data_IF_825405881832
#
_entry.id   IF_825405881832
#
_cell.length_a   1.000
_cell.length_b   1.000
_cell.length_c   1.000
_cell.angle_alpha   90.00
_cell.angle_beta   90.00
_cell.angle_gamma   90.00
#
_symmetry.space_group_name_H-M   'P 1'
#
loop_
_entity.id
_entity.type
_entity.pdbx_description
1 polymer ?
#
# COMPACT_ATOMS: atom_id res chain seq x y z
N UNK A 1 -11.76 -18.42 16.48
CA UNK A 1 -12.58 -17.77 15.12
C UNK A 1 -13.36 -17.45 15.85
N UNK A 2 -13.30 -15.97 15.48
CA UNK A 2 -14.94 -14.82 15.42
C UNK A 2 -15.20 -15.17 13.80
N UNK A 3 -15.86 -16.17 13.27
CA UNK A 3 -16.29 -15.61 11.94
C UNK A 3 -17.46 -14.72 12.23
N UNK A 4 -17.32 -13.14 11.06
CA UNK A 4 -18.37 -12.58 11.52
C UNK A 4 -18.55 -11.75 9.94
N UNK A 5 -18.91 -12.51 9.13
CA UNK A 5 -19.79 -11.76 8.02
C UNK A 5 -20.69 -10.45 8.45
N UNK A 6 -20.31 -9.68 8.27
CA UNK A 6 -20.90 -8.41 8.47
C UNK A 6 -20.90 -7.30 7.19
N UNK A 7 -22.25 -7.90 6.41
CA UNK A 7 -22.38 -6.85 5.11
C UNK A 7 -21.68 -4.96 5.44
N UNK A 8 -22.16 -4.78 6.51
CA UNK A 8 -21.76 -3.44 6.45
C UNK A 8 -21.55 -2.90 8.02
N UNK A 9 -20.29 -2.51 8.47
CA UNK A 9 -19.97 -1.63 9.61
C UNK A 9 -19.07 -0.87 9.68
N UNK A 10 -19.74 0.12 10.50
CA UNK A 10 -19.22 1.18 10.56
C UNK A 10 -19.07 1.74 12.04
N UNK A 11 -17.32 2.45 11.86
CA UNK A 11 -17.15 2.67 13.23
C UNK A 11 -16.56 1.51 14.14
N UNK A 12 -16.05 0.91 13.60
CA UNK A 12 -15.73 -0.46 14.48
C UNK A 12 -14.33 -0.36 15.28
N UNK A 13 -14.13 -0.70 16.23
CA UNK A 13 -13.08 -0.80 17.15
C UNK A 13 -12.66 -1.98 17.99
N UNK A 14 -11.39 -3.04 17.58
CA UNK A 14 -10.89 -3.91 18.09
C UNK A 14 -9.39 -4.03 18.56
N UNK A 15 -9.20 -4.93 19.10
CA UNK A 15 -7.91 -5.11 19.25
C UNK A 15 -7.69 -6.61 18.47
N UNK A 16 -7.90 -7.20 18.06
CA UNK A 16 -7.47 -8.08 17.13
C UNK A 16 -8.72 -8.41 16.23
N UNK A 17 -8.46 -8.78 14.29
CA UNK A 17 -10.16 -9.16 13.65
C UNK A 17 -9.05 -10.10 12.94
N UNK A 18 -9.50 -10.81 12.38
CA UNK A 18 -9.67 -12.09 11.21
C UNK A 18 -10.67 -12.21 10.60
N UNK A 19 -10.65 -12.69 9.37
CA UNK A 19 -11.08 -13.00 8.55
C UNK A 19 -13.00 -12.51 8.21
N UNK A 20 -11.93 -11.22 7.65
CA UNK A 20 -14.19 -10.62 7.47
C UNK A 20 -13.81 -10.10 5.73
N UNK A 21 -15.34 -10.51 5.07
CA UNK A 21 -15.37 -10.10 3.55
C UNK A 21 -16.07 -9.29 3.30
N UNK A 22 -16.74 -8.22 3.94
CA UNK A 22 -17.40 -7.39 3.46
C UNK A 22 -17.04 -5.85 3.50
N UNK A 23 -17.77 -5.08 3.12
CA UNK A 23 -18.01 -3.04 2.91
C UNK A 23 -17.73 -3.00 4.10
N UNK A 24 -16.78 -2.30 4.03
CA UNK A 24 -16.29 -1.62 5.76
C UNK A 24 -16.18 -0.22 5.52
N UNK A 25 -16.63 0.94 6.85
CA UNK A 25 -16.62 1.96 6.90
C UNK A 25 -15.94 2.52 8.36
N UNK A 26 -14.65 2.89 8.54
CA UNK A 26 -14.01 3.64 9.61
C UNK A 26 -13.68 2.10 10.96
N UNK A 27 -12.36 1.53 10.49
CA UNK A 27 -12.01 0.62 11.46
C UNK A 27 -10.65 0.76 12.19
N UNK A 28 -10.53 0.42 13.59
CA UNK A 28 -9.72 0.21 14.04
C UNK A 28 -8.76 -0.33 14.61
N UNK A 29 -7.91 -1.31 14.32
CA UNK A 29 -7.71 -2.06 15.40
C UNK A 29 -6.00 -2.23 15.86
N UNK A 30 -5.50 -2.85 16.24
CA UNK A 30 -4.20 -3.17 16.85
C UNK A 30 -3.42 -4.24 15.66
N UNK A 31 -4.29 -5.24 15.64
CA UNK A 31 -3.61 -6.05 14.63
C UNK A 31 -5.01 -6.65 13.71
N UNK A 32 -4.54 -6.93 12.62
CA UNK A 32 -5.62 -7.32 11.33
C UNK A 32 -4.85 -8.01 10.50
N UNK A 33 -5.47 -9.49 10.36
CA UNK A 33 -4.87 -11.15 10.03
C UNK A 33 -5.45 -11.81 8.61
N UNK A 34 -5.35 -12.03 7.87
CA UNK A 34 -5.84 -12.78 6.55
C UNK A 34 -7.31 -12.15 6.62
N UNK A 35 -7.66 -11.14 5.54
CA UNK A 35 -9.17 -10.56 5.69
C UNK A 35 -8.72 -10.28 3.90
N UNK A 36 -10.03 -10.67 3.31
CA UNK A 36 -10.00 -10.37 1.76
C UNK A 36 -11.86 -9.09 1.84
N UNK A 37 -11.58 -8.04 1.56
CA UNK A 37 -12.65 -7.14 1.33
C UNK A 37 -12.47 -6.45 0.61
N UNK A 38 -13.45 -6.24 -0.10
CA UNK A 38 -14.05 -5.23 -1.53
C UNK A 38 -13.72 -3.92 -1.71
N UNK A 39 -14.55 -3.27 -0.57
CA UNK A 39 -14.28 -1.90 -0.38
C UNK A 39 -14.11 -1.16 0.88
N UNK A 40 -13.15 -0.32 1.52
CA UNK A 40 -12.49 0.37 2.76
C UNK A 40 -12.86 1.42 2.67
N UNK A 41 -13.50 2.45 3.51
CA UNK A 41 -13.67 3.74 3.61
C UNK A 41 -12.90 3.89 5.11
N UNK A 42 -11.70 4.42 5.24
CA UNK A 42 -11.02 4.56 6.09
C UNK A 42 -10.42 3.49 7.13
N UNK A 43 -9.39 2.87 7.03
CA UNK A 43 -8.73 2.13 7.59
C UNK A 43 -7.11 2.33 8.51
N UNK A 44 -7.35 1.41 10.10
CA UNK A 44 -6.23 2.05 10.96
C UNK A 44 -6.13 0.87 11.74
N UNK A 45 -4.69 0.18 11.47
CA UNK A 45 -3.75 -1.13 12.31
C UNK A 45 -2.92 -0.19 12.81
N UNK A 46 -2.14 -1.30 14.02
CA UNK A 46 -0.89 -1.05 14.19
C UNK A 46 0.27 -1.95 13.30
N UNK A 47 -0.70 -3.17 13.09
CA UNK A 47 -0.10 -4.22 12.29
C UNK A 47 -1.10 -4.77 11.81
N UNK A 48 -0.85 -4.71 10.39
CA UNK A 48 -1.65 -6.36 9.12
C UNK A 48 -0.90 -6.84 8.51
N UNK A 49 -1.16 -8.27 8.25
CA UNK A 49 -0.45 -9.05 7.45
C UNK A 49 -1.54 -9.67 7.11
N UNK A 50 -1.16 -10.48 5.58
CA UNK A 50 -2.01 -11.57 5.12
C UNK A 50 -2.87 -10.57 4.53
N UNK A 51 -3.71 -9.75 3.43
CA UNK A 51 -4.79 -8.82 3.04
C UNK A 51 -4.64 -8.58 1.64
N UNK A 52 -6.05 -9.08 0.90
CA UNK A 52 -6.94 -8.75 -0.44
C UNK A 52 -7.58 -7.91 -0.15
N UNK A 53 -7.36 -6.46 -0.80
CA UNK A 53 -8.19 -5.54 -0.90
C UNK A 53 -8.58 -5.37 -2.28
N UNK A 54 -10.14 -4.99 -2.66
CA UNK A 54 -10.19 -4.32 -4.04
C UNK A 54 -10.02 -2.79 -4.12
N UNK A 55 -11.12 -2.26 -3.02
CA UNK A 55 -10.90 -0.32 -3.12
C UNK A 55 -10.89 -0.10 -1.86
N UNK A 56 -9.91 1.11 -1.97
CA UNK A 56 -9.60 0.94 -0.49
C UNK A 56 -9.59 3.22 -0.79
N UNK A 57 -10.07 3.63 0.04
CA UNK A 57 -10.07 4.92 0.08
C UNK A 57 -9.41 5.32 2.23
N UNK A 58 -8.36 6.35 2.27
CA UNK A 58 -7.64 5.78 3.33
C UNK A 58 -7.34 4.79 3.94
N UNK A 59 -5.64 4.69 3.87
CA UNK A 59 -5.42 3.53 5.02
C UNK A 59 -4.41 4.13 5.75
N UNK A 60 -4.40 4.20 6.92
CA UNK A 60 -3.08 4.24 7.80
C UNK A 60 -2.99 2.55 8.81
N UNK A 61 -1.32 2.04 8.64
CA UNK A 61 -1.21 1.28 9.56
C UNK A 61 0.48 1.99 10.04
N UNK A 62 1.38 0.90 10.82
CA UNK A 62 2.35 1.20 11.14
C UNK A 62 3.46 0.42 10.70
N UNK A 63 3.30 -1.22 10.25
CA UNK A 63 3.69 -2.57 9.56
C UNK A 63 2.35 -2.97 8.51
N UNK A 64 3.28 -3.50 7.58
CA UNK A 64 2.10 -3.90 6.93
C UNK A 64 2.64 -4.86 5.72
N UNK A 65 2.67 -6.49 5.70
CA UNK A 65 3.13 -7.17 5.08
C UNK A 65 2.51 -8.05 4.11
N UNK A 66 2.47 -8.81 3.06
CA UNK A 66 1.92 -9.40 2.61
C UNK A 66 0.66 -8.87 2.56
N UNK A 67 0.56 -7.83 1.19
CA UNK A 67 -0.77 -7.46 0.90
C UNK A 67 -0.81 -7.28 -0.92
N UNK A 68 -1.99 -7.47 -1.37
CA UNK A 68 -2.65 -7.11 -2.65
C UNK A 68 -3.80 -6.41 -2.59
N UNK A 69 -3.67 -5.16 -3.38
CA UNK A 69 -4.41 -4.03 -3.14
C UNK A 69 -4.49 -3.19 -4.57
N UNK A 70 -5.49 -3.82 -5.04
CA UNK A 70 -6.06 -3.14 -6.37
C UNK A 70 -6.48 -2.05 -6.77
N UNK A 71 -6.61 -1.00 -6.01
CA UNK A 71 -6.97 0.44 -5.99
C UNK A 71 -6.76 1.14 -5.00
N UNK A 72 -5.83 1.94 -4.33
CA UNK A 72 -6.04 2.95 -3.18
C UNK A 72 -5.87 4.26 -3.48
N UNK A 73 -6.76 4.72 -3.07
CA UNK A 73 -7.12 6.60 -2.68
C UNK A 73 -6.24 6.62 -1.31
N UNK A 74 -5.13 7.12 -1.34
CA UNK A 74 -4.44 7.36 -0.04
C UNK A 74 -4.02 7.01 1.03
N UNK A 75 -2.39 6.22 0.63
CA UNK A 75 -2.00 5.59 1.47
C UNK A 75 -1.02 5.98 2.72
N UNK A 76 -1.08 5.82 3.70
CA UNK A 76 0.38 5.82 4.66
C UNK A 76 0.53 5.24 5.61
N UNK A 77 2.23 4.35 5.59
CA UNK A 77 2.78 3.46 5.65
C UNK A 77 4.14 4.03 6.85
N UNK A 78 4.63 3.15 8.10
CA UNK A 78 5.91 3.27 8.23
C UNK A 78 7.13 2.31 7.43
N UNK A 79 6.30 1.33 7.83
CA UNK A 79 7.22 0.04 6.95
C UNK A 79 5.95 -0.93 6.16
N UNK A 80 6.63 -1.28 4.69
CA UNK A 80 5.86 -2.02 4.16
C UNK A 80 6.82 -2.73 3.43
N UNK A 81 6.18 -4.44 2.99
CA UNK A 81 7.10 -5.10 2.71
C UNK A 81 5.69 -5.68 2.31
N UNK A 82 6.61 -6.56 0.98
CA UNK A 82 6.17 -7.56 0.22
C UNK A 82 4.57 -7.26 -0.68
N UNK A 83 4.29 -6.40 -1.54
CA UNK A 83 3.38 -5.45 -1.74
C UNK A 83 2.91 -5.55 -3.00
N UNK A 84 1.41 -5.99 -3.68
CA UNK A 84 1.32 -6.18 -5.19
C UNK A 84 -0.25 -4.58 -4.66
N UNK A 85 -0.07 -3.83 -5.59
CA UNK A 85 -0.49 -2.77 -5.39
C UNK A 85 -1.07 -1.62 -6.94
N UNK A 86 -2.40 -1.01 -6.94
CA UNK A 86 -2.18 0.06 -7.69
C UNK A 86 -3.00 1.21 -6.66
N UNK A 87 -2.03 2.64 -6.90
CA UNK A 87 -2.14 3.63 -5.47
C UNK A 87 -1.82 4.64 -6.62
N UNK A 88 -3.57 5.87 -6.05
CA UNK A 88 -3.69 7.05 -6.41
C UNK A 88 -2.70 7.96 -4.54
N UNK A 89 -1.50 8.37 -5.02
CA UNK A 89 -1.02 9.20 -3.39
C UNK A 89 -0.95 8.41 -2.44
N UNK A 90 0.21 7.84 -1.78
CA UNK A 90 1.07 6.91 -1.14
C UNK A 90 2.62 7.61 -0.26
N UNK A 91 2.10 7.39 0.72
CA UNK A 91 3.34 7.78 1.65
C UNK A 91 3.62 7.01 2.57
N UNK A 92 5.19 6.43 2.39
CA UNK A 92 5.81 5.54 3.52
C UNK A 92 7.27 6.04 3.92
N UNK A 93 7.38 4.92 4.91
CA UNK A 93 9.47 5.90 5.13
C UNK A 93 9.83 4.86 4.44
N UNK A 94 9.54 2.92 4.77
CA UNK A 94 10.73 2.10 3.93
C UNK A 94 9.68 1.06 3.28
N UNK A 95 10.08 0.98 2.48
CA UNK A 95 9.10 -0.23 1.36
C UNK A 95 10.32 -0.92 0.83
N UNK A 96 10.11 -2.09 1.10
CA UNK A 96 10.77 -3.24 0.58
C UNK A 96 9.64 -4.25 -0.39
N UNK A 97 10.81 -4.92 -1.66
CA UNK A 97 9.74 -5.71 -2.33
C UNK A 97 8.23 -5.76 -2.78
N UNK A 98 8.23 -4.56 -3.84
CA UNK A 98 7.03 -3.81 -3.99
C UNK A 98 6.67 -4.39 -5.69
N UNK A 99 5.42 -4.70 -6.10
CA UNK A 99 5.10 -4.50 -7.34
C UNK A 99 3.83 -3.45 -7.79
N UNK A 100 4.27 -2.77 -8.66
CA UNK A 100 3.01 -1.81 -8.09
C UNK A 100 2.29 -1.54 -9.80
N UNK A 101 1.74 -1.38 -10.40
CA UNK A 101 0.97 -1.48 -11.99
C UNK A 101 0.91 0.15 -12.16
N UNK A 102 0.46 0.76 -11.65
CA UNK A 102 0.16 2.73 -11.58
C UNK A 102 0.35 3.65 -10.46
N UNK A 103 1.02 4.16 -10.08
CA UNK A 103 0.93 5.39 -9.15
C UNK A 103 1.16 6.70 -9.72
N UNK A 104 -0.03 7.41 -9.10
CA UNK A 104 -0.04 8.77 -8.92
C UNK A 104 0.51 9.28 -7.63
N UNK A 105 1.68 10.03 -7.71
CA UNK A 105 2.05 11.12 -6.61
C UNK A 105 2.89 9.88 -5.59
N UNK A 106 4.61 9.48 -5.57
CA UNK A 106 4.81 8.30 -4.53
C UNK A 106 5.70 9.23 -3.22
N UNK A 107 5.76 9.32 -2.56
CA UNK A 107 6.87 10.17 -1.61
C UNK A 107 7.28 8.14 -0.05
N UNK A 108 8.68 8.35 -0.12
CA UNK A 108 9.43 7.24 0.42
C UNK A 108 10.62 7.77 1.07
N UNK A 109 11.19 7.39 2.46
CA UNK A 109 12.57 7.84 2.43
C UNK A 109 13.26 6.83 1.94
N UNK A 110 13.29 5.83 1.77
CA UNK A 110 13.93 4.19 1.34
C UNK A 110 12.64 3.89 0.29
N UNK A 111 13.36 2.82 -0.99
CA UNK A 111 12.50 2.16 -1.79
C UNK A 111 14.09 0.95 -2.25
N UNK A 112 13.56 0.20 -1.88
CA UNK A 112 14.31 -1.20 -2.13
C UNK A 112 13.53 -2.56 -3.00
N UNK A 113 13.91 -2.83 -3.90
CA UNK A 113 13.26 -3.90 -5.07
C UNK A 113 12.01 -3.72 -5.24
N UNK A 114 12.07 -2.91 -5.93
CA UNK A 114 11.16 -1.95 -6.74
C UNK A 114 10.43 -2.52 -8.55
N UNK A 115 9.28 -3.33 -8.76
CA UNK A 115 9.00 -3.22 -9.52
C UNK A 115 7.58 -1.93 -10.15
N UNK A 116 8.09 -1.31 -11.55
CA UNK A 116 6.28 -0.31 -11.41
C UNK A 116 6.43 -0.03 -13.13
N UNK A 117 5.31 -0.40 -13.20
CA UNK A 117 5.15 0.06 -14.81
C UNK A 117 4.81 1.34 -15.23
N UNK A 118 3.78 1.99 -14.44
CA UNK A 118 3.52 3.50 -14.57
C UNK A 118 3.98 4.20 -13.11
N UNK A 119 4.59 5.30 -13.30
CA UNK A 119 4.85 6.13 -12.39
C UNK A 119 4.43 7.64 -13.02
N UNK A 120 3.72 8.34 -12.44
CA UNK A 120 2.87 9.86 -11.99
C UNK A 120 4.00 10.65 -11.13
N UNK A 121 5.16 10.70 -10.58
CA UNK A 121 5.53 11.77 -9.45
C UNK A 121 5.99 11.10 -8.63
N UNK A 122 7.41 10.74 -8.44
CA UNK A 122 7.71 9.99 -7.16
C UNK A 122 8.62 10.72 -6.53
N UNK A 123 9.28 10.76 -5.31
CA UNK A 123 10.05 11.17 -4.65
C UNK A 123 10.22 9.97 -3.45
N UNK A 124 11.96 9.61 -3.33
CA UNK A 124 12.80 9.25 -2.08
C UNK A 124 13.76 10.06 -2.02
N UNK A 125 14.69 9.18 -0.96
CA UNK A 125 15.97 9.69 -0.47
C UNK A 125 16.68 8.91 -1.56
N UNK A 126 16.53 7.89 -0.91
CA UNK A 126 17.51 6.24 -1.53
C UNK A 126 16.58 5.42 -2.50
N UNK A 127 16.92 5.13 -3.41
CA UNK A 127 16.27 4.10 -4.43
C UNK A 127 17.47 2.88 -4.76
N UNK A 128 17.10 1.91 -4.71
CA UNK A 128 18.01 0.64 -4.51
C UNK A 128 17.35 -0.69 -5.80
N UNK A 129 17.54 -1.44 -6.58
CA UNK A 129 16.92 -1.79 -7.52
C UNK A 129 15.74 -1.93 -7.76
N UNK A 130 15.58 -1.18 -8.85
CA UNK A 130 14.37 -0.30 -9.51
C UNK A 130 14.38 -0.79 -10.86
N UNK A 131 13.01 -1.46 -11.23
CA UNK A 131 12.71 -1.71 -12.74
C UNK A 131 11.63 -0.90 -12.90
N UNK A 132 11.47 0.28 -13.91
CA UNK A 132 10.77 0.91 -14.00
C UNK A 132 9.95 1.05 -15.73
N UNK A 133 8.73 0.74 -16.05
CA UNK A 133 8.47 0.94 -17.74
C UNK A 133 8.19 2.62 -18.34
N UNK A 134 7.65 3.10 -17.25
CA UNK A 134 7.18 4.40 -17.95
C UNK A 134 6.92 4.97 -16.28
N UNK A 135 8.13 6.41 -16.57
CA UNK A 135 7.72 7.71 -15.53
C UNK A 135 7.88 8.82 -15.98
N UNK A 136 6.79 9.22 -15.40
CA UNK A 136 6.69 11.08 -15.37
C UNK A 136 7.20 11.73 -14.31
N UNK A 137 8.22 12.42 -13.82
CA UNK A 137 8.74 13.35 -13.13
C UNK A 137 9.28 12.84 -11.60
N UNK A 138 10.23 12.95 -11.09
CA UNK A 138 11.11 12.25 -10.36
C UNK A 138 12.48 12.95 -9.67
N UNK A 139 12.75 12.51 -8.39
CA UNK A 139 13.45 12.60 -7.38
C UNK A 139 13.93 11.78 -6.26
N UNK A 140 15.13 11.75 -6.18
CA UNK A 140 16.19 11.01 -5.51
C UNK A 140 17.30 11.77 -5.19
N UNK A 141 17.90 11.42 -3.87
CA UNK A 141 19.38 11.65 -3.43
C UNK A 141 20.26 10.98 -4.19
N UNK A 142 19.97 9.67 -3.85
CA UNK A 142 21.18 8.53 -4.48
C UNK A 142 20.37 7.33 -5.04
N UNK A 143 20.74 6.63 -6.02
CA UNK A 143 19.81 5.78 -6.29
C UNK A 143 21.28 4.83 -7.25
N UNK A 144 20.74 3.29 -6.89
CA UNK A 144 21.45 2.48 -7.63
C UNK A 144 20.92 1.24 -8.52
N UNK A 145 21.41 0.49 -9.74
CA UNK A 145 20.80 -0.09 -10.23
C UNK A 145 19.11 0.62 -10.42
N UNK A 146 19.35 0.88 -11.09
CA UNK A 146 17.53 1.61 -11.89
C UNK A 146 17.86 1.26 -13.05
N UNK A 147 16.96 0.15 -13.67
CA UNK A 147 16.21 0.49 -15.29
C UNK A 147 15.03 1.32 -15.78
N UNK A 148 15.57 2.01 -16.52
CA UNK A 148 13.46 2.72 -17.17
C UNK A 148 13.69 2.53 -18.34
N UNK A 149 12.81 1.98 -18.88
CA UNK A 149 11.92 1.69 -20.20
C UNK A 149 11.66 3.66 -21.49
N UNK A 150 11.15 4.26 -20.64
CA UNK A 150 10.80 5.25 -20.99
C UNK A 150 10.57 6.48 -19.66
N UNK A 151 11.24 7.85 -20.04
CA UNK A 151 10.80 8.57 -18.96
C UNK A 151 10.32 10.07 -20.09
N UNK A 152 9.10 10.27 -19.68
CA UNK A 152 8.53 11.45 -20.27
C UNK A 152 8.81 12.96 -19.22
N UNK A 153 8.65 13.99 -19.31
CA UNK A 153 8.78 14.88 -18.59
C UNK A 153 8.02 16.06 -18.63
#
# INVERSE_FOLDING_TARGET
MLDMSVDNVNGWKAQFMLDMSDNVNGWKAQLMLDMSVDNVNGWKAQLMLDMSVDNVNGWKAQLMLDMSVDNVNGWKAQLMLDMSVNVNGWKAQLMLDMSVDNVNGWKAQLMLDMSVDNVNGWKAQLMLDMSVDNVNGWKAQLMLDMSVDNVNG
#
